data_IF_805725400926
#
_entry.id   IF_805725400926
#
_cell.length_a   1.000
_cell.length_b   1.000
_cell.length_c   1.000
_cell.angle_alpha   90.00
_cell.angle_beta   90.00
_cell.angle_gamma   90.00
#
_symmetry.space_group_name_H-M   'P 1'
#
loop_
_entity.id
_entity.type
_entity.pdbx_description
1 polymer ?
#
# COMPACT_ATOMS: atom_id res chain seq x y z
N UNK A 1 13.67 -12.22 1.79
CA UNK A 1 14.66 -12.17 2.42
C UNK A 1 15.54 -12.23 0.77
N UNK A 2 15.38 -13.06 -0.48
CA UNK A 2 15.99 -12.77 -1.58
C UNK A 2 16.13 -11.11 -2.02
N UNK A 3 14.74 -10.49 -2.16
CA UNK A 3 15.29 -8.87 -2.99
C UNK A 3 15.38 -7.95 -1.77
N UNK A 4 15.31 -8.10 -0.14
CA UNK A 4 15.65 -7.56 0.65
C UNK A 4 15.27 -5.65 0.23
N UNK A 5 13.67 -5.73 0.61
CA UNK A 5 13.21 -4.20 0.13
C UNK A 5 13.74 -3.26 0.64
N UNK A 6 13.75 -2.06 0.61
CA UNK A 6 13.67 -1.20 1.63
C UNK A 6 13.27 -0.52 2.23
N UNK A 7 11.75 -0.79 1.47
CA UNK A 7 10.53 -0.78 2.31
C UNK A 7 9.00 -1.48 2.01
N UNK A 8 8.33 -1.30 2.75
CA UNK A 8 7.02 -2.00 2.22
C UNK A 8 5.85 -1.18 2.70
N UNK A 9 4.96 -1.28 1.95
CA UNK A 9 3.48 -0.80 1.91
C UNK A 9 2.59 -1.34 1.98
N UNK A 10 1.89 -1.16 2.98
CA UNK A 10 0.14 -1.51 3.35
C UNK A 10 -0.99 -0.59 3.18
N UNK A 11 -1.94 -1.11 3.22
CA UNK A 11 -3.11 -0.51 2.98
C UNK A 11 -3.81 -0.56 4.73
N UNK A 12 -4.32 0.68 4.93
CA UNK A 12 -4.85 0.49 6.42
C UNK A 12 -6.05 -0.39 6.23
N UNK A 13 -5.92 -1.17 7.35
CA UNK A 13 -7.69 -1.79 7.14
C UNK A 13 -8.67 -1.33 8.15
N UNK A 14 -9.55 -0.76 7.60
CA UNK A 14 -11.15 -0.90 8.80
C UNK A 14 -11.83 -1.69 8.79
N UNK A 15 -12.26 -2.26 10.10
CA UNK A 15 -13.41 -3.24 10.32
C UNK A 15 -14.90 -2.76 9.88
N UNK A 16 -15.23 -3.24 8.62
CA UNK A 16 -16.75 -2.22 8.92
C UNK A 16 -18.02 -3.22 8.85
N UNK A 17 -18.15 -4.10 7.76
CA UNK A 17 -19.78 -4.66 8.10
C UNK A 17 -19.51 -6.80 8.07
N UNK A 18 -18.06 -6.97 7.85
CA UNK A 18 -17.90 -8.58 8.01
C UNK A 18 -16.95 -8.46 8.52
N UNK A 19 -17.33 -8.76 9.93
CA UNK A 19 -15.83 -9.39 11.09
C UNK A 19 -15.26 -10.36 10.90
N UNK A 20 -16.10 -11.75 10.39
CA UNK A 20 -15.50 -12.69 10.92
C UNK A 20 -14.59 -12.50 9.47
N UNK A 21 -14.50 -12.17 8.22
CA UNK A 21 -13.45 -11.67 7.45
C UNK A 21 -12.26 -11.19 7.67
N UNK A 22 -13.20 -9.83 8.55
CA UNK A 22 -12.17 -9.29 9.20
C UNK A 22 -11.18 -9.28 10.10
N UNK A 23 -11.40 -10.33 10.53
CA UNK A 23 -10.63 -11.03 12.23
C UNK A 23 -9.26 -12.01 11.03
N UNK A 24 -9.97 -12.24 10.11
CA UNK A 24 -9.15 -13.50 9.37
C UNK A 24 -7.57 -12.24 8.75
N UNK A 25 -8.26 -11.18 8.32
CA UNK A 25 -7.36 -10.13 7.67
C UNK A 25 -6.76 -10.06 8.50
N UNK A 26 -7.15 -9.41 9.51
CA UNK A 26 -6.22 -8.34 10.59
C UNK A 26 -5.39 -10.12 11.34
N UNK A 27 -5.49 -11.07 11.39
CA UNK A 27 -4.58 -12.38 11.87
C UNK A 27 -3.21 -12.06 10.65
N UNK A 28 -3.85 -12.12 9.31
CA UNK A 28 -2.42 -12.28 8.39
C UNK A 28 -1.85 -10.98 8.42
N UNK A 29 -2.36 -9.95 8.59
CA UNK A 29 -1.57 -8.26 8.58
C UNK A 29 -1.27 -8.50 9.68
N UNK A 30 -0.82 -9.22 10.88
CA UNK A 30 0.10 -9.20 11.95
C UNK A 30 0.91 -9.91 11.83
N UNK A 31 0.70 -10.94 11.14
CA UNK A 31 1.76 -12.08 10.51
C UNK A 31 2.77 -11.32 9.50
N UNK A 32 2.71 -10.52 8.89
CA UNK A 32 3.32 -9.49 7.99
C UNK A 32 3.84 -8.61 8.51
N UNK A 33 3.24 -7.93 9.72
CA UNK A 33 3.94 -6.80 10.14
C UNK A 33 5.04 -7.36 11.20
N UNK A 34 4.95 -8.28 11.82
CA UNK A 34 5.97 -9.31 12.41
C UNK A 34 7.14 -9.20 11.87
N UNK A 35 6.45 -10.02 10.69
CA UNK A 35 7.92 -10.84 9.51
C UNK A 35 8.61 -9.16 8.78
N UNK A 36 8.10 -7.96 8.82
CA UNK A 36 8.89 -7.27 8.36
C UNK A 36 9.44 -6.77 9.40
N UNK A 37 9.37 -6.05 10.76
CA UNK A 37 9.83 -5.66 11.82
C UNK A 37 11.03 -6.70 11.84
N UNK A 38 10.89 -8.05 11.98
CA UNK A 38 11.86 -8.82 12.38
C UNK A 38 13.23 -8.77 11.22
N UNK A 39 12.59 -8.04 10.56
CA UNK A 39 13.73 -8.23 8.86
C UNK A 39 14.18 -6.51 9.02
N UNK A 40 13.94 -5.92 9.61
CA UNK A 40 14.17 -4.40 9.57
C UNK A 40 13.80 -3.81 8.86
N UNK A 41 12.32 -4.07 8.02
CA UNK A 41 12.04 -3.59 6.67
C UNK A 41 11.05 -2.09 7.50
N UNK A 42 11.25 -0.94 6.71
CA UNK A 42 10.07 -0.16 6.91
C UNK A 42 8.88 0.14 6.66
N UNK A 43 7.75 0.42 7.41
CA UNK A 43 6.34 -0.06 6.88
C UNK A 43 6.23 1.43 7.03
N UNK A 44 5.05 1.86 5.96
CA UNK A 44 4.27 2.27 5.17
C UNK A 44 2.73 2.07 5.05
N UNK A 45 1.70 3.28 5.76
CA UNK A 45 0.31 2.41 5.98
C UNK A 45 -0.40 4.16 4.94
N UNK A 46 -1.21 3.50 4.12
CA UNK A 46 -1.87 4.18 3.10
C UNK A 46 -3.35 3.18 2.67
N UNK A 47 -4.48 4.55 3.12
CA UNK A 47 -5.60 4.45 3.25
C UNK A 47 -5.81 4.19 1.82
N UNK A 48 -7.13 3.60 1.60
CA UNK A 48 -7.67 3.26 0.54
C UNK A 48 -7.83 4.65 -0.30
N UNK A 49 -8.66 5.92 0.45
CA UNK A 49 -8.70 7.34 -0.50
C UNK A 49 -7.65 7.50 -0.17
N UNK A 50 -6.41 7.57 -0.12
CA UNK A 50 -5.19 7.85 -0.69
C UNK A 50 -4.27 7.03 -1.78
N UNK A 51 -4.59 5.65 -1.99
CA UNK A 51 -4.10 5.04 -2.68
C UNK A 51 -5.00 5.52 -4.28
N UNK A 52 -6.43 5.92 -3.83
CA UNK A 52 -7.17 6.50 -5.18
C UNK A 52 -6.66 7.88 -5.46
N UNK A 53 -6.61 8.62 -4.51
CA UNK A 53 -5.75 9.69 -4.89
C UNK A 53 -4.41 9.92 -5.73
N UNK A 54 -4.00 9.11 -5.34
CA UNK A 54 -2.52 8.88 -5.35
C UNK A 54 -2.16 8.46 -6.93
N UNK A 55 -3.39 7.37 -7.26
CA UNK A 55 -3.24 6.93 -8.95
C UNK A 55 -4.31 7.33 -9.97
N UNK A 56 -5.74 7.99 -9.32
CA UNK A 56 -5.74 8.84 -10.43
C UNK A 56 -6.23 9.90 -10.21
N UNK A 57 -5.98 10.68 -8.82
CA UNK A 57 -6.02 12.50 -8.65
C UNK A 57 -7.61 12.45 -8.22
N UNK A 58 -8.35 11.12 -7.48
CA UNK A 58 -9.72 11.46 -7.26
C UNK A 58 -9.75 10.32 -5.86
N UNK A 59 -9.73 10.66 -4.99
CA UNK A 59 -10.33 9.86 -3.76
C UNK A 59 -11.24 8.77 -3.79
N UNK A 60 -12.31 9.40 -4.33
CA UNK A 60 -13.69 8.53 -4.35
C UNK A 60 -13.58 7.64 -6.04
N UNK A 61 -12.47 7.59 -6.80
CA UNK A 61 -12.41 6.56 -7.56
C UNK A 61 -13.00 5.39 -7.93
N UNK A 62 -13.66 4.61 -8.68
CA UNK A 62 -14.18 3.46 -8.79
C UNK A 62 -13.15 2.49 -9.17
N UNK A 63 -13.00 1.49 -8.54
CA UNK A 63 -12.47 0.14 -8.79
C UNK A 63 -11.48 0.11 -10.04
N UNK A 64 -12.66 0.33 -11.21
CA UNK A 64 -11.92 0.02 -12.52
C UNK A 64 -11.40 0.86 -13.18
N UNK A 65 -11.63 2.04 -12.80
CA UNK A 65 -10.83 3.48 -13.04
C UNK A 65 -9.23 3.46 -12.23
N UNK A 66 -9.40 3.05 -10.77
CA UNK A 66 -8.18 2.65 -10.06
C UNK A 66 -7.10 1.72 -11.22
N UNK A 67 -7.46 0.47 -11.53
CA UNK A 67 -7.01 -0.29 -11.89
C UNK A 67 -6.53 0.04 -13.74
N UNK A 68 -7.45 0.74 -14.43
CA UNK A 68 -7.15 1.46 -15.61
C UNK A 68 -5.67 2.54 -15.74
N UNK A 69 -5.90 3.32 -14.33
CA UNK A 69 -5.06 4.52 -14.56
C UNK A 69 -3.70 3.74 -14.09
N UNK A 70 -3.24 2.43 -13.27
CA UNK A 70 -2.32 1.78 -12.77
C UNK A 70 -2.02 1.06 -13.82
N UNK A 71 -2.50 0.67 -14.84
CA UNK A 71 -2.19 -0.37 -16.02
C UNK A 71 -1.33 0.96 -17.12
N UNK A 72 -1.98 1.97 -17.14
CA UNK A 72 -1.04 2.89 -17.87
C UNK A 72 0.09 3.66 -17.13
N UNK A 73 -0.35 4.11 -15.90
CA UNK A 73 1.29 4.32 -15.41
C UNK A 73 2.59 3.44 -15.25
N UNK A 74 2.05 1.85 -15.79
CA UNK A 74 3.32 0.83 -15.54
C UNK A 74 3.23 0.47 -16.92
N UNK A 75 2.58 1.09 -17.76
CA UNK A 75 2.73 0.78 -19.72
C UNK A 75 2.63 -0.74 -19.40
N UNK A 76 1.50 -1.04 -19.20
CA UNK A 76 0.86 -2.77 -18.62
C UNK A 76 -0.09 -2.98 -20.08
N UNK A 77 0.55 -3.93 -21.05
CA UNK A 77 -0.82 -4.25 -21.97
C UNK A 77 -2.51 -4.77 -21.38
N UNK A 78 -2.46 -4.79 -20.35
CA UNK A 78 -3.37 -5.29 -19.66
C UNK A 78 -3.68 -5.17 -18.50
N UNK A 79 -5.10 -4.81 -17.71
CA UNK A 79 -5.27 -4.98 -16.14
C UNK A 79 -4.24 -5.97 -15.54
N UNK A 80 -3.65 -6.18 -14.73
CA UNK A 80 -3.14 -7.23 -13.73
C UNK A 80 -3.88 -7.91 -13.53
N UNK A 81 -4.43 -9.31 -13.70
CA UNK A 81 -5.32 -10.39 -12.68
C UNK A 81 -4.61 -11.50 -11.98
N UNK A 82 -5.08 -11.88 -10.99
CA UNK A 82 -6.42 -11.10 -10.11
C UNK A 82 -6.11 -10.02 -9.32
N UNK A 83 -7.53 -9.10 -9.17
CA UNK A 83 -7.34 -7.80 -8.25
C UNK A 83 -6.41 -7.97 -7.48
N UNK A 84 -6.22 -8.33 -7.05
CA UNK A 84 -5.17 -8.29 -5.81
C UNK A 84 -3.68 -7.84 -6.02
N UNK A 85 -3.67 -7.96 -7.26
CA UNK A 85 -2.33 -8.05 -7.91
C UNK A 85 -2.16 -6.53 -8.30
N UNK A 86 -3.31 -6.14 -8.95
CA UNK A 86 -3.71 -4.74 -9.67
C UNK A 86 -3.75 -3.80 -8.43
N UNK A 87 -4.56 -4.28 -6.95
CA UNK A 87 -4.25 -3.20 -5.62
C UNK A 87 -3.03 -3.50 -5.18
N UNK A 88 -1.85 -4.24 -4.89
CA UNK A 88 -0.58 -4.07 -4.96
C UNK A 88 -0.17 -3.11 -5.53
N UNK A 89 -0.08 -2.89 -7.03
CA UNK A 89 0.60 -1.94 -7.86
C UNK A 89 0.34 -1.32 -7.50
N UNK A 90 -1.15 -0.46 -7.70
CA UNK A 90 -1.69 0.44 -7.51
C UNK A 90 -1.11 1.28 -5.70
N UNK A 91 -0.86 0.48 -4.78
CA UNK A 91 -0.40 0.38 -3.45
C UNK A 91 1.25 0.86 -4.04
N UNK A 92 1.70 0.49 -4.63
CA UNK A 92 3.28 0.44 -4.62
C UNK A 92 3.34 1.74 -5.35
N UNK A 93 2.55 2.17 -6.41
CA UNK A 93 2.61 3.71 -7.36
C UNK A 93 2.18 4.66 -6.20
N UNK A 94 1.51 4.78 -4.97
CA UNK A 94 1.10 5.29 -3.77
C UNK A 94 2.47 6.18 -2.95
N UNK A 95 3.03 4.67 -2.98
CA UNK A 95 4.25 4.90 -2.24
C UNK A 95 5.37 5.64 -2.60
N UNK A 96 5.28 5.16 -4.27
CA UNK A 96 6.37 5.84 -4.81
C UNK A 96 6.29 7.16 -4.98
N UNK A 97 5.19 7.36 -5.55
CA UNK A 97 5.08 9.00 -5.30
C UNK A 97 5.55 9.78 -3.84
N UNK A 98 4.83 9.16 -2.72
CA UNK A 98 4.85 9.35 -1.90
C UNK A 98 6.20 10.19 -1.39
N UNK A 99 7.43 9.02 -1.25
CA UNK A 99 8.69 8.59 -1.42
C UNK A 99 9.55 10.04 -2.41
N UNK A 100 8.90 10.04 -3.86
CA UNK A 100 9.45 10.85 -4.83
C UNK A 100 9.15 11.94 -4.52
N UNK A 101 8.03 12.37 -3.12
CA UNK A 101 8.55 14.11 -3.25
C UNK A 101 9.34 14.40 -2.39
N UNK A 102 10.26 15.68 -2.56
CA UNK A 102 11.32 15.74 -1.21
C UNK A 102 10.44 16.35 0.12
N UNK A 103 9.59 16.76 -0.18
CA UNK A 103 8.69 17.46 1.20
C UNK A 103 7.93 16.53 1.42
N UNK A 104 7.91 15.57 1.39
CA UNK A 104 7.04 13.51 1.80
C UNK A 104 7.88 12.86 2.18
N UNK A 105 9.07 13.10 1.73
CA UNK A 105 9.94 12.35 1.92
C UNK A 105 10.53 12.45 3.55
N UNK A 106 10.43 14.05 3.60
CA UNK A 106 10.79 14.49 5.02
C UNK A 106 9.85 13.87 5.92
N UNK A 107 8.16 14.06 5.63
CA UNK A 107 7.51 13.92 6.58
C UNK A 107 7.42 11.99 6.78
N UNK A 108 7.95 11.67 5.89
CA UNK A 108 7.95 9.94 5.90
C UNK A 108 9.10 9.58 6.88
N UNK A 109 10.28 10.02 6.73
CA UNK A 109 11.66 9.92 7.75
C UNK A 109 11.10 10.72 8.77
N UNK A 110 10.81 11.37 9.31
CA UNK A 110 10.48 12.00 10.68
C UNK A 110 9.14 11.04 11.25
N UNK A 111 8.12 10.36 10.51
CA UNK A 111 7.56 9.65 11.22
C UNK A 111 7.96 8.22 11.49
N UNK A 112 9.17 7.80 10.56
CA UNK A 112 9.22 6.15 10.92
C UNK A 112 9.98 6.34 11.52
N UNK A 113 10.01 5.58 12.73
CA UNK A 113 10.60 5.00 13.57
C UNK A 113 10.08 3.73 14.05
N UNK A 114 11.29 2.73 15.23
CA UNK A 114 11.52 1.48 14.52
C UNK A 114 10.12 1.33 15.43
N UNK A 115 9.30 2.04 16.84
CA UNK A 115 8.45 1.70 17.16
C UNK A 115 7.16 2.27 16.55
N UNK A 116 7.22 2.52 15.64
CA UNK A 116 5.67 2.58 14.75
C UNK A 116 5.89 1.61 13.65
N UNK A 117 7.20 0.26 13.40
CA UNK A 117 6.53 -0.69 12.79
C UNK A 117 5.78 -1.71 13.14
N UNK A 118 5.44 -1.63 14.55
CA UNK A 118 4.40 -2.77 15.04
C UNK A 118 3.10 -1.82 15.31
#
# INVERSE_FOLDING_TARGET
TRLRPEAAAVEKLYFTNNKTTGIGVAEARGVILLALAQAGVPLYEYTPMQVKQAVTGYGKALKPQVQEMTRRLLCLPKVPKPDDTADALALAICHGQAAGSPLRRGLLRRNHKPEQVI
#
